data_IF_532193054630
#
_entry.id   IF_532193054630
#
_cell.length_a   1.000
_cell.length_b   1.000
_cell.length_c   1.000
_cell.angle_alpha   90.00
_cell.angle_beta   90.00
_cell.angle_gamma   90.00
#
_symmetry.space_group_name_H-M   'P 1'
#
loop_
_entity.id
_entity.type
_entity.pdbx_description
1 polymer ?
#
# COMPACT_ATOMS: atom_id res chain seq x y z
N UNK A 1 -15.89 1.90 -0.75
CA UNK A 1 -14.47 0.31 -0.98
C UNK A 1 -15.95 -0.44 -1.54
N UNK A 2 -14.91 -1.28 -2.39
CA UNK A 2 -15.23 -2.55 -3.40
C UNK A 2 -14.90 -3.61 -2.86
N UNK A 3 -15.73 -4.97 -2.33
CA UNK A 3 -15.05 -5.66 -2.50
C UNK A 3 -15.51 -7.07 -3.33
N UNK A 4 -14.78 -7.83 -4.19
CA UNK A 4 -15.27 -8.77 -5.09
C UNK A 4 -14.81 -10.56 -5.06
N UNK A 5 -14.59 -11.62 -4.63
CA UNK A 5 -14.72 -12.88 -4.28
C UNK A 5 -15.49 -13.40 -4.99
N UNK A 6 -14.90 -14.68 -5.13
CA UNK A 6 -15.24 -15.75 -6.12
C UNK A 6 -14.43 -17.04 -6.08
N UNK A 7 -15.53 -18.01 -5.85
CA UNK A 7 -14.67 -19.29 -5.78
C UNK A 7 -15.20 -20.22 -6.42
N UNK A 8 -14.51 -21.65 -7.12
CA UNK A 8 -14.71 -22.43 -7.85
C UNK A 8 -14.11 -24.03 -6.81
N UNK A 9 -15.03 -24.69 -7.35
CA UNK A 9 -14.78 -26.35 -6.87
C UNK A 9 -14.54 -27.04 -8.08
N UNK A 10 -13.41 -27.67 -8.28
CA UNK A 10 -13.51 -28.27 -9.61
C UNK A 10 -13.14 -30.14 -8.89
N UNK A 11 -13.68 -30.89 -10.07
CA UNK A 11 -13.89 -32.46 -9.74
C UNK A 11 -12.36 -32.93 -9.42
N UNK A 12 -11.26 -32.64 -9.63
CA UNK A 12 -9.90 -32.59 -9.13
C UNK A 12 -9.30 -32.47 -8.04
N UNK A 13 -10.26 -32.31 -7.04
CA UNK A 13 -9.81 -31.80 -5.86
C UNK A 13 -9.51 -30.40 -5.35
N UNK A 14 -9.24 -29.45 -6.24
CA UNK A 14 -9.06 -27.95 -6.62
C UNK A 14 -10.05 -27.02 -5.98
N UNK A 15 -9.80 -26.10 -5.47
CA UNK A 15 -10.12 -25.14 -4.39
C UNK A 15 -9.81 -24.06 -4.90
N UNK A 16 -10.45 -22.96 -6.23
CA UNK A 16 -9.88 -22.17 -6.76
C UNK A 16 -10.34 -20.93 -6.40
N UNK A 17 -9.86 -20.13 -5.57
CA UNK A 17 -10.34 -18.78 -5.34
C UNK A 17 -9.80 -17.74 -5.47
N UNK A 18 -10.49 -16.54 -6.14
CA UNK A 18 -9.78 -15.58 -6.62
C UNK A 18 -10.36 -13.94 -6.19
N UNK A 19 -10.04 -13.02 -5.94
CA UNK A 19 -10.86 -12.19 -6.04
C UNK A 19 -10.12 -9.99 -6.02
N UNK A 20 -10.73 -9.29 -5.73
CA UNK A 20 -10.23 -7.80 -5.55
C UNK A 20 -10.64 -7.23 -4.89
N UNK A 21 -9.72 -6.43 -3.91
CA UNK A 21 -10.27 -5.12 -2.99
C UNK A 21 -9.86 -3.81 -3.90
N UNK A 22 -10.99 -2.93 -3.88
CA UNK A 22 -10.20 -1.52 -3.80
C UNK A 22 -11.04 -0.58 -2.98
N UNK A 23 -10.23 0.46 -2.78
CA UNK A 23 -10.18 1.31 -1.44
C UNK A 23 -10.27 2.63 -1.92
N UNK A 24 -10.82 3.72 -1.82
CA UNK A 24 -10.65 5.23 -2.10
C UNK A 24 -10.98 5.94 -1.25
N UNK A 25 -9.56 6.89 -0.84
CA UNK A 25 -9.76 7.57 0.46
C UNK A 25 -9.48 8.93 0.61
N UNK A 26 -10.22 9.92 0.77
CA UNK A 26 -10.67 11.40 1.05
C UNK A 26 -10.15 11.43 1.87
N UNK A 27 -8.58 12.17 2.42
CA UNK A 27 -7.75 12.13 3.30
C UNK A 27 -7.56 13.85 3.70
N UNK A 28 -8.20 14.46 4.58
CA UNK A 28 -8.01 15.86 5.37
C UNK A 28 -7.37 15.76 6.46
N UNK A 29 -6.46 16.80 6.70
CA UNK A 29 -5.78 17.20 7.70
C UNK A 29 -5.26 18.40 7.59
N UNK A 30 -6.23 19.00 9.23
CA UNK A 30 -5.37 20.42 9.22
C UNK A 30 -5.12 19.97 10.84
N UNK A 31 -3.33 19.98 10.81
CA UNK A 31 -2.26 20.13 11.71
C UNK A 31 -2.00 21.53 12.20
N UNK A 32 -2.54 21.87 13.50
CA UNK A 32 -1.56 23.36 14.09
C UNK A 32 -0.70 22.97 15.37
N UNK A 33 0.76 22.92 14.86
CA UNK A 33 1.99 23.49 15.94
C UNK A 33 1.56 24.88 16.73
N UNK A 34 1.62 25.02 17.67
CA UNK A 34 1.85 26.59 18.09
C UNK A 34 1.01 27.32 17.69
N UNK A 35 -0.98 27.15 17.96
CA UNK A 35 -1.51 28.09 17.41
C UNK A 35 -1.94 29.38 18.63
N UNK A 36 -1.15 29.55 19.16
CA UNK A 36 -0.45 30.73 19.84
C UNK A 36 0.51 31.79 19.64
N UNK A 37 1.38 31.14 18.63
CA UNK A 37 2.47 32.09 17.91
C UNK A 37 2.04 32.32 16.16
N UNK A 38 2.30 33.67 15.64
CA UNK A 38 1.98 34.61 14.54
C UNK A 38 1.25 35.01 14.54
N UNK A 39 0.81 35.85 13.42
CA UNK A 39 0.03 36.87 13.41
C UNK A 39 -1.42 36.52 12.64
N UNK A 40 -1.17 35.24 12.48
CA UNK A 40 -2.50 34.11 11.71
C UNK A 40 -3.65 33.76 12.79
N UNK A 41 -4.89 33.31 12.25
CA UNK A 41 -5.98 33.00 13.75
C UNK A 41 -5.15 31.44 13.61
N UNK A 42 -4.32 31.01 12.43
CA UNK A 42 -4.06 29.49 12.73
C UNK A 42 -2.48 29.47 13.77
N UNK A 43 -2.05 30.05 13.80
CA UNK A 43 -0.66 30.26 14.46
C UNK A 43 0.54 30.29 13.51
N UNK A 44 1.51 30.08 13.48
CA UNK A 44 2.86 30.29 12.50
C UNK A 44 3.06 28.81 11.87
N UNK A 45 2.52 27.83 12.48
CA UNK A 45 2.93 26.55 12.45
C UNK A 45 1.56 25.62 12.10
N UNK A 46 1.52 25.76 10.19
CA UNK A 46 0.18 24.65 10.71
C UNK A 46 0.41 23.83 9.20
N UNK A 47 -0.07 22.69 9.19
CA UNK A 47 -0.03 22.16 8.19
C UNK A 47 -1.69 21.63 7.62
N UNK A 48 -1.84 21.84 6.14
CA UNK A 48 -3.07 21.82 5.62
C UNK A 48 -3.41 20.76 4.22
N UNK A 49 -3.89 20.00 3.92
CA UNK A 49 -4.16 19.22 3.18
C UNK A 49 -5.00 18.53 2.71
N UNK A 50 -5.73 18.33 1.67
CA UNK A 50 -6.54 17.43 0.77
C UNK A 50 -5.71 16.10 -0.16
N UNK A 51 -6.04 15.21 0.49
CA UNK A 51 -5.24 14.18 -0.38
C UNK A 51 -6.48 12.34 -1.17
N UNK A 52 -6.74 12.32 -2.11
CA UNK A 52 -7.36 11.52 -2.37
C UNK A 52 -6.22 10.46 -2.57
N UNK A 53 -6.66 9.37 -2.34
CA UNK A 53 -5.52 8.12 -2.20
C UNK A 53 -6.65 7.03 -2.51
N UNK A 54 -5.98 6.15 -3.61
CA UNK A 54 -6.54 4.57 -3.58
C UNK A 54 -5.46 3.10 -3.71
N UNK A 55 -6.18 2.27 -3.04
CA UNK A 55 -5.35 1.34 -2.73
C UNK A 55 -6.63 0.19 -2.86
N UNK A 56 -5.63 -1.07 -3.34
CA UNK A 56 -6.41 -2.31 -3.02
C UNK A 56 -5.19 -3.50 -3.41
N UNK A 57 -6.21 -4.84 -3.98
CA UNK A 57 -5.04 -5.96 -4.51
C UNK A 57 -5.88 -6.44 -4.93
N UNK A 58 -5.57 -7.70 -5.83
CA UNK A 58 -5.79 -9.01 -6.48
C UNK A 58 -5.08 -9.92 -5.95
N UNK A 59 -6.27 -11.12 -5.89
CA UNK A 59 -5.54 -12.17 -5.06
C UNK A 59 -6.08 -13.37 -6.13
N UNK A 60 -5.38 -14.59 -5.96
CA UNK A 60 -5.61 -16.37 -6.55
C UNK A 60 -5.03 -17.00 -5.53
N UNK A 61 -5.62 -17.92 -5.30
CA UNK A 61 -5.04 -18.93 -4.18
C UNK A 61 -6.10 -20.11 -4.71
N UNK A 62 -5.46 -21.10 -4.87
CA UNK A 62 -5.31 -22.66 -5.14
C UNK A 62 -5.01 -23.66 -3.72
N UNK A 63 -6.10 -24.44 -3.08
CA UNK A 63 -6.22 -25.08 -2.43
C UNK A 63 -6.35 -26.72 -3.01
N UNK A 64 -5.13 -27.38 -3.18
CA UNK A 64 -5.11 -28.41 -3.76
C UNK A 64 -5.22 -29.70 -2.04
N UNK A 65 -6.27 -31.03 -2.66
CA UNK A 65 -5.94 -31.84 -1.70
C UNK A 65 -5.84 -33.26 -2.36
N UNK A 66 -4.82 -33.77 -2.05
CA UNK A 66 -4.37 -34.83 -2.63
C UNK A 66 -3.57 -36.14 -1.86
N UNK A 67 -4.57 -37.42 -1.77
CA UNK A 67 -3.67 -38.59 -0.88
C UNK A 67 -3.63 -37.89 0.74
N UNK A 68 -4.91 -37.23 1.20
CA UNK A 68 -4.54 -36.95 2.53
C UNK A 68 -3.77 -35.42 2.86
N UNK A 69 -2.73 -34.99 1.82
CA UNK A 69 -1.82 -34.00 1.61
C UNK A 69 -2.67 -32.71 1.51
N UNK A 70 -2.82 -31.87 2.14
CA UNK A 70 -3.07 -30.54 1.40
C UNK A 70 -1.72 -29.42 1.13
N UNK A 71 -2.04 -29.25 -0.22
CA UNK A 71 -1.57 -27.53 -0.76
C UNK A 71 -2.45 -26.43 -1.05
N UNK A 72 -1.69 -25.17 -0.51
CA UNK A 72 -2.17 -24.08 -0.35
C UNK A 72 -1.13 -22.88 -1.16
N UNK A 73 -1.49 -23.08 -2.53
CA UNK A 73 -0.64 -21.68 -3.55
C UNK A 73 -1.54 -20.67 -3.08
N UNK A 74 -0.71 -19.28 -3.10
CA UNK A 74 -1.53 -17.99 -3.56
C UNK A 74 -0.22 -16.90 -3.82
N UNK A 75 -1.07 -15.91 -4.60
CA UNK A 75 -0.51 -14.99 -4.68
C UNK A 75 -1.36 -13.92 -4.78
N UNK A 76 -0.75 -12.97 -4.10
CA UNK A 76 -1.45 -11.55 -4.09
C UNK A 76 -0.53 -9.97 -4.38
N UNK A 77 -1.41 -9.43 -5.31
CA UNK A 77 -0.66 -8.23 -5.44
C UNK A 77 -1.32 -7.10 -5.10
N UNK A 78 -0.73 -6.67 -4.13
CA UNK A 78 -1.57 -5.28 -3.41
C UNK A 78 -0.75 -3.93 -4.57
N UNK A 79 -1.41 -3.02 -4.63
CA UNK A 79 -1.76 -1.50 -4.97
C UNK A 79 -2.03 -0.55 -4.62
N UNK A 80 -1.18 0.70 -4.83
CA UNK A 80 -1.20 1.65 -4.19
C UNK A 80 -1.37 3.33 -5.21
N UNK A 81 -2.21 3.87 -5.58
CA UNK A 81 -1.86 5.83 -5.34
C UNK A 81 -1.65 6.37 -4.69
N UNK A 82 -0.59 7.35 -4.32
CA UNK A 82 -0.45 8.03 -3.57
C UNK A 82 -1.67 9.22 -3.98
N UNK A 83 -1.69 9.54 -5.00
CA UNK A 83 -2.85 10.19 -5.38
C UNK A 83 -1.86 12.05 -6.19
N UNK A 84 -3.14 12.64 -6.49
CA UNK A 84 -2.55 13.76 -7.72
C UNK A 84 -1.67 15.12 -6.37
N UNK A 85 -1.96 14.69 -5.28
CA UNK A 85 -1.32 16.11 -4.51
C UNK A 85 0.32 15.67 -4.15
N UNK A 86 0.46 14.48 -4.36
CA UNK A 86 2.06 13.78 -4.24
C UNK A 86 2.51 13.81 -5.72
N UNK A 87 1.58 13.74 -6.51
CA UNK A 87 2.11 13.84 -7.80
C UNK A 87 2.71 15.42 -8.56
N UNK A 88 1.68 15.76 -7.92
CA UNK A 88 1.75 17.77 -8.37
C UNK A 88 3.14 18.36 -7.35
N UNK A 89 3.22 17.93 -5.82
CA UNK A 89 4.26 17.71 -5.61
C UNK A 89 6.18 17.22 -5.88
N UNK A 90 5.43 16.26 -6.82
CA UNK A 90 7.19 16.00 -7.28
C UNK A 90 7.19 16.59 -8.49
N UNK A 91 6.39 17.21 -9.01
CA UNK A 91 6.71 17.16 -10.37
C UNK A 91 6.42 19.19 -9.81
N UNK A 92 6.28 20.13 -9.00
CA UNK A 92 6.62 21.17 -8.78
C UNK A 92 8.24 21.31 -8.57
N UNK A 93 8.81 21.82 -9.30
CA UNK A 93 10.26 22.29 -9.26
C UNK A 93 11.22 23.12 -8.04
N UNK A 94 10.02 23.53 -8.00
CA UNK A 94 10.34 25.05 -6.89
C UNK A 94 9.78 24.88 -5.65
N UNK A 95 9.28 23.28 -5.31
CA UNK A 95 9.29 23.00 -4.07
C UNK A 95 10.57 22.05 -3.73
N UNK A 96 11.66 23.06 -2.82
CA UNK A 96 12.72 22.68 -2.16
C UNK A 96 12.39 21.66 -0.94
N UNK A 97 11.42 20.91 -0.78
CA UNK A 97 11.53 20.24 0.35
C UNK A 97 11.86 18.55 0.03
N UNK A 98 11.36 18.68 -1.63
CA UNK A 98 11.64 17.45 -2.38
C UNK A 98 12.74 17.52 -3.07
N UNK A 99 13.79 16.75 -2.59
CA UNK A 99 15.15 16.59 -3.95
C UNK A 99 14.36 16.15 -5.17
N UNK A 100 15.90 16.16 -5.82
CA UNK A 100 15.95 15.97 -7.24
C UNK A 100 15.79 14.58 -7.00
N UNK A 101 16.80 13.84 -6.20
CA UNK A 101 17.19 12.17 -5.91
C UNK A 101 15.69 11.80 -5.73
N UNK A 102 14.81 12.21 -5.14
CA UNK A 102 13.76 12.03 -4.34
C UNK A 102 12.43 11.64 -5.79
N UNK A 103 12.56 12.60 -6.41
CA UNK A 103 11.78 12.91 -7.70
C UNK A 103 12.05 12.14 -8.69
N UNK A 104 12.98 11.20 -8.76
CA UNK A 104 13.79 10.45 -9.76
C UNK A 104 13.53 9.40 -9.29
N UNK A 105 13.53 9.16 -7.96
CA UNK A 105 13.28 7.40 -6.97
C UNK A 105 11.53 7.50 -7.47
N UNK A 106 10.95 8.61 -6.97
CA UNK A 106 9.22 8.14 -7.99
C UNK A 106 9.30 7.84 -8.90
N UNK A 107 9.75 8.20 -9.79
CA UNK A 107 9.52 8.24 -11.39
C UNK A 107 9.94 6.64 -11.97
N UNK A 108 11.19 6.05 -11.20
CA UNK A 108 11.50 4.69 -10.96
C UNK A 108 10.42 3.67 -10.56
N UNK A 109 10.31 3.92 -9.42
CA UNK A 109 9.46 3.22 -7.90
C UNK A 109 7.83 3.46 -8.99
N UNK A 110 7.24 3.93 -9.64
CA UNK A 110 5.89 4.09 -9.90
C UNK A 110 5.31 4.20 -11.39
N UNK A 111 4.80 3.12 -11.92
CA UNK A 111 4.25 2.89 -13.15
C UNK A 111 2.70 3.89 -13.27
N UNK A 112 2.84 4.59 -14.68
CA UNK A 112 1.34 4.90 -15.05
C UNK A 112 0.06 3.80 -15.11
N UNK A 113 -0.59 4.31 -14.71
CA UNK A 113 -1.96 3.09 -14.30
C UNK A 113 -3.17 4.40 -14.76
N UNK A 114 -3.61 4.04 -16.34
CA UNK A 114 -4.58 4.34 -17.10
C UNK A 114 -5.89 4.27 -16.05
N UNK A 115 -6.30 5.15 -15.65
CA UNK A 115 -7.86 5.08 -14.72
C UNK A 115 -9.25 6.37 -15.09
N UNK A 116 -9.60 6.04 -16.18
CA UNK A 116 -10.46 7.16 -16.59
C UNK A 116 -10.19 8.40 -16.83
N UNK A 117 -8.91 8.43 -17.71
CA UNK A 117 -8.48 9.99 -17.73
C UNK A 117 -6.91 9.94 -17.97
N UNK A 118 -6.85 10.94 -16.75
CA UNK A 118 -4.98 11.03 -16.77
C UNK A 118 -4.66 10.03 -16.34
N UNK A 119 -3.62 9.44 -16.10
CA UNK A 119 -2.61 8.15 -15.70
C UNK A 119 -2.27 8.63 -13.95
N UNK A 120 -2.59 7.91 -13.19
CA UNK A 120 -2.36 8.06 -11.99
C UNK A 120 -0.89 7.18 -11.72
N UNK A 121 0.05 7.84 -11.08
CA UNK A 121 1.49 7.00 -10.67
C UNK A 121 0.37 5.77 -9.55
N UNK A 122 0.82 4.84 -9.82
CA UNK A 122 0.88 3.06 -8.75
C UNK A 122 1.99 2.92 -8.63
N UNK A 123 2.29 2.24 -7.21
CA UNK A 123 3.33 1.30 -6.84
C UNK A 123 2.54 0.15 -6.94
N UNK A 124 3.37 -1.06 -6.98
CA UNK A 124 2.42 -2.36 -7.01
C UNK A 124 3.37 -3.39 -6.13
N UNK A 125 2.85 -4.75 -5.23
CA UNK A 125 3.59 -5.12 -4.65
C UNK A 125 3.18 -6.72 -4.83
N UNK A 126 4.17 -7.79 -5.03
CA UNK A 126 3.67 -9.12 -5.47
C UNK A 126 3.90 -9.83 -3.96
N UNK A 127 3.17 -10.56 -3.50
CA UNK A 127 3.24 -11.50 -2.50
C UNK A 127 2.54 -12.99 -2.17
N UNK A 128 3.81 -13.42 -2.59
CA UNK A 128 3.30 -15.30 -3.05
C UNK A 128 3.09 -15.55 -1.23
N UNK A 129 2.52 -16.51 -1.29
CA UNK A 129 2.42 -17.29 -0.16
C UNK A 129 1.90 -19.65 -0.69
N UNK A 130 2.90 -19.99 0.12
CA UNK A 130 2.74 -21.32 -0.08
C UNK A 130 2.32 -22.24 1.29
N UNK A 131 1.75 -22.93 1.61
CA UNK A 131 1.22 -23.49 2.41
C UNK A 131 1.32 -25.34 1.92
N UNK A 132 1.87 -25.83 2.60
CA UNK A 132 2.12 -27.78 2.72
C UNK A 132 1.29 -27.81 4.33
N UNK A 133 0.27 -28.90 4.36
CA UNK A 133 -0.62 -29.81 5.45
C UNK A 133 -0.23 -31.44 4.82
N UNK A 134 0.89 -32.30 5.68
CA UNK A 134 0.80 -33.62 5.23
C UNK A 134 0.19 -34.43 6.35
N UNK A 135 -0.57 -35.56 6.53
CA UNK A 135 -0.35 -36.19 7.70
C UNK A 135 0.37 -37.37 7.66
N UNK A 136 1.27 -37.65 8.87
CA UNK A 136 2.57 -37.91 9.14
C UNK A 136 1.68 -39.57 9.93
N UNK A 137 1.11 -39.19 10.55
CA UNK A 137 0.35 -40.74 11.24
C UNK A 137 -0.80 -40.05 11.59
N UNK A 138 -1.93 -41.30 12.23
CA UNK A 138 -3.06 -40.65 12.37
C UNK A 138 -3.73 -39.63 13.45
N UNK A 139 -2.53 -39.14 14.00
CA UNK A 139 -3.17 -38.32 15.26
C UNK A 139 -1.35 -37.03 14.91
N UNK A 140 -0.32 -37.37 14.00
CA UNK A 140 -0.08 -36.14 13.39
C UNK A 140 0.45 -35.47 11.95
N UNK A 141 0.48 -34.46 12.42
CA UNK A 141 0.29 -33.66 10.74
C UNK A 141 1.90 -32.85 10.74
N UNK A 142 2.48 -33.19 9.90
CA UNK A 142 3.68 -32.13 9.53
C UNK A 142 2.93 -30.47 8.75
N UNK A 143 3.16 -29.95 9.15
CA UNK A 143 2.80 -28.43 8.51
C UNK A 143 3.99 -27.61 8.11
N UNK A 144 4.20 -27.06 6.92
CA UNK A 144 5.04 -25.73 6.22
C UNK A 144 4.37 -24.66 5.67
N UNK A 145 4.75 -23.53 5.72
CA UNK A 145 4.06 -22.07 5.56
C UNK A 145 4.93 -21.63 5.25
N UNK A 146 5.19 -20.90 3.96
CA UNK A 146 6.17 -19.85 3.86
C UNK A 146 4.55 -18.54 2.86
N UNK A 147 5.24 -17.30 3.31
CA UNK A 147 4.40 -16.39 2.71
C UNK A 147 5.29 -14.86 3.08
N UNK A 148 4.77 -13.77 1.58
CA UNK A 148 5.29 -12.89 1.37
C UNK A 148 3.88 -12.03 2.16
N UNK A 149 3.98 -10.53 3.05
CA UNK A 149 3.20 -9.97 3.49
C UNK A 149 3.44 -8.55 2.87
N UNK A 150 2.51 -7.63 2.89
CA UNK A 150 2.49 -5.90 2.90
C UNK A 150 1.52 -5.53 3.45
N UNK A 151 2.10 -4.27 4.00
CA UNK A 151 1.40 -3.36 4.75
C UNK A 151 1.77 -2.36 4.51
N UNK A 152 0.54 -0.92 4.02
CA UNK A 152 0.84 0.44 3.13
C UNK A 152 1.53 0.72 4.59
N UNK A 153 2.17 1.91 4.12
CA UNK A 153 2.76 2.85 5.25
C UNK A 153 1.41 3.47 6.27
N UNK A 154 1.77 4.62 7.35
CA UNK A 154 0.62 5.50 7.87
C UNK A 154 1.00 7.27 6.90
N UNK A 155 -0.33 6.87 6.40
CA UNK A 155 -0.45 8.32 5.28
C UNK A 155 0.35 9.63 5.90
N UNK A 156 0.07 9.52 7.35
CA UNK A 156 0.73 10.87 7.74
C UNK A 156 2.17 11.08 7.44
N UNK A 157 3.28 9.61 6.89
CA UNK A 157 4.63 9.77 6.99
C UNK A 157 5.09 9.53 5.39
N UNK A 158 3.80 10.35 4.83
CA UNK A 158 3.57 10.20 3.24
C UNK A 158 3.09 11.41 2.67
N UNK A 159 2.22 12.23 3.34
CA UNK A 159 1.57 13.31 3.18
C UNK A 159 1.73 14.72 3.71
N UNK A 160 2.44 14.22 5.13
CA UNK A 160 2.59 15.83 5.71
C UNK A 160 3.83 16.50 5.00
N UNK A 161 3.46 17.74 5.14
CA UNK A 161 4.01 19.14 4.88
C UNK A 161 4.79 19.26 3.57
N UNK A 162 4.91 17.89 2.62
CA UNK A 162 4.80 17.96 1.62
C UNK A 162 5.09 18.79 0.40
N UNK A 163 4.18 19.81 0.44
CA UNK A 163 4.04 21.26 -0.11
C UNK A 163 4.10 22.35 0.98
N UNK A 164 4.50 22.19 1.90
CA UNK A 164 4.73 23.38 2.65
C UNK A 164 5.83 24.14 2.28
N UNK A 165 5.36 25.69 2.49
CA UNK A 165 6.14 26.90 2.42
C UNK A 165 6.63 27.13 3.75
N UNK A 166 6.11 26.46 5.08
CA UNK A 166 6.34 27.07 6.14
C UNK A 166 7.80 27.11 6.81
N UNK A 167 8.65 27.34 7.53
CA UNK A 167 9.52 27.34 7.66
C UNK A 167 9.55 27.78 8.92
N UNK A 168 9.91 26.81 9.35
CA UNK A 168 9.99 26.41 11.05
C UNK A 168 11.20 25.21 11.37
N UNK A 169 11.83 25.18 12.55
CA UNK A 169 13.44 25.21 12.75
C UNK A 169 12.99 23.21 12.99
N UNK A 170 12.12 22.58 13.30
CA UNK A 170 11.96 21.03 13.89
C UNK A 170 10.62 20.27 12.81
N UNK A 171 10.29 20.43 11.41
CA UNK A 171 9.49 19.76 11.02
C UNK A 171 9.69 18.42 10.52
N UNK A 172 8.91 17.55 10.77
CA UNK A 172 8.90 16.41 10.16
C UNK A 172 7.77 16.56 8.83
N UNK A 173 8.73 15.93 7.28
CA UNK A 173 8.29 16.08 6.34
C UNK A 173 8.23 14.92 6.16
N UNK A 174 7.12 14.12 5.14
CA UNK A 174 6.06 13.11 4.47
C UNK A 174 7.21 12.74 3.47
N UNK A 175 7.34 11.40 3.51
CA UNK A 175 7.90 11.15 2.47
C UNK A 175 7.30 9.91 1.35
N UNK A 176 6.94 10.89 0.22
CA UNK A 176 6.35 10.12 -0.87
C UNK A 176 6.93 8.49 -1.84
N UNK A 177 7.95 8.40 -1.36
CA UNK A 177 8.41 7.24 -2.00
C UNK A 177 8.53 6.56 -1.02
N UNK A 178 7.95 6.41 0.34
CA UNK A 178 7.81 5.33 1.45
C UNK A 178 7.39 4.34 0.56
N UNK A 179 7.78 2.87 1.00
CA UNK A 179 7.37 1.65 0.50
C UNK A 179 6.54 1.09 1.18
N UNK A 180 5.67 0.26 0.98
CA UNK A 180 5.02 -0.83 2.05
C UNK A 180 5.78 -1.37 2.89
N UNK A 181 5.56 -1.52 4.12
CA UNK A 181 6.09 -2.44 4.74
C UNK A 181 5.72 -3.66 4.61
N UNK A 182 7.33 -4.97 4.33
CA UNK A 182 7.11 -6.26 3.94
C UNK A 182 7.69 -7.09 5.08
N UNK A 183 7.21 -8.36 5.56
CA UNK A 183 7.67 -9.69 6.38
C UNK A 183 7.33 -10.65 5.17
N UNK A 184 8.47 -11.38 6.01
CA UNK A 184 8.46 -12.85 5.24
C UNK A 184 8.20 -13.32 6.66
N UNK A 185 7.12 -14.18 6.40
CA UNK A 185 7.00 -15.50 7.41
C UNK A 185 7.51 -17.03 7.10
N UNK A 186 7.87 -17.88 7.65
CA UNK A 186 8.17 -19.29 7.43
C UNK A 186 7.67 -19.75 8.59
N UNK A 187 7.33 -21.05 8.88
CA UNK A 187 6.98 -21.80 10.13
C UNK A 187 6.61 -23.17 9.91
#
# INVERSE_FOLDING_TARGET
RMDFDWTLHTKNNHKLKSGFEHTITDIQVLDIDEPWSGSSGFGANYDSYNAKTFFGAFYLQDRIVFEGMTLNLGIRTDYWAPGRYVEEAMNDTSNIIITNSARQLFREETFDFPWFGDPYKMKARLSPRFGISHPVTDNDVLYFYYGHFSQLPTFQYVYAKINSKAQSTYQVFGNPNLNPKTTVQYE
#
